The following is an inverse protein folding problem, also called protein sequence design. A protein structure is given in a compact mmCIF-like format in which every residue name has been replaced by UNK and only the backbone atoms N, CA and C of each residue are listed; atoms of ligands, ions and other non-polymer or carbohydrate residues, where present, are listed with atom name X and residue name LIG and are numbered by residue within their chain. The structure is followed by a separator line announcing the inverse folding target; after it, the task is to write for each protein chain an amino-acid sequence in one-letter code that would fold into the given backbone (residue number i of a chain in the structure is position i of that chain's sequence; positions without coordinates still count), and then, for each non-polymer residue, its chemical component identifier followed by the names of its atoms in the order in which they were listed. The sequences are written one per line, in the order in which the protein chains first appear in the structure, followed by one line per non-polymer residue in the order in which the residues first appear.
data_IF_348477967025
#
_entry.id   IF_348477967025
#
_cell.length_a   1.000
_cell.length_b   1.000
_cell.length_c   1.000
_cell.angle_alpha   90.00
_cell.angle_beta   90.00
_cell.angle_gamma   90.00
#
_symmetry.space_group_name_H-M   'P 1'
#
loop_
_entity.id
_entity.type
_entity.pdbx_description
1 polymer ?
#
# COMPACT_ATOMS: atom_id res chain seq x y z
N UNK A 1 -24.01 65.78 47.34
CA UNK A 1 -22.96 65.89 48.38
C UNK A 1 -21.92 66.54 47.67
N UNK A 2 -20.72 67.52 48.33
CA UNK A 2 -19.61 67.62 47.95
C UNK A 2 -19.58 68.91 46.96
N UNK A 3 -21.03 70.11 46.19
CA UNK A 3 -21.04 71.03 45.62
C UNK A 3 -21.44 71.57 46.64
N UNK A 4 -21.52 73.22 46.24
CA UNK A 4 -21.70 74.25 47.62
C UNK A 4 -22.55 74.92 46.55
N UNK A 5 -22.71 75.82 46.89
CA UNK A 5 -23.67 77.08 46.14
C UNK A 5 -23.15 78.16 47.41
N UNK A 6 -22.42 79.29 46.76
CA UNK A 6 -22.11 80.74 47.22
C UNK A 6 -22.99 81.35 47.26
N UNK A 7 -24.06 81.66 48.44
CA UNK A 7 -25.40 82.60 48.17
C UNK A 7 -24.82 84.36 48.31
N UNK A 8 -23.76 84.42 48.16
CA UNK A 8 -23.09 86.19 47.82
C UNK A 8 -23.01 86.34 46.83
N UNK A 9 -22.52 85.39 45.59
CA UNK A 9 -22.09 85.63 44.40
C UNK A 9 -22.25 84.43 43.47
N UNK A 10 -23.26 83.62 43.49
CA UNK A 10 -24.18 83.19 42.99
C UNK A 10 -22.98 81.92 41.62
N UNK A 11 -21.97 81.47 42.81
CA UNK A 11 -21.10 80.43 42.16
C UNK A 11 -21.11 79.09 42.59
N UNK A 12 -21.42 77.96 42.17
CA UNK A 12 -21.09 76.24 42.19
C UNK A 12 -19.46 76.10 42.57
N UNK A 13 -19.31 75.63 43.60
CA UNK A 13 -18.15 74.92 43.86
C UNK A 13 -18.20 73.89 44.52
N UNK A 14 -16.91 73.29 44.32
CA UNK A 14 -16.39 71.60 45.17
C UNK A 14 -16.53 70.50 44.37
N UNK A 15 -16.05 69.48 44.81
CA UNK A 15 -16.02 68.25 44.31
C UNK A 15 -16.93 67.40 44.48
N UNK A 16 -17.80 67.01 43.13
CA UNK A 16 -18.69 65.90 44.18
C UNK A 16 -18.77 64.72 44.24
N UNK A 17 -19.08 63.90 45.50
CA UNK A 17 -18.28 62.54 46.00
C UNK A 17 -19.71 61.69 45.85
N UNK A 18 -20.89 61.87 45.78
CA UNK A 18 -22.04 60.96 44.96
C UNK A 18 -22.39 61.24 43.99
N UNK A 19 -22.80 59.82 43.22
CA UNK A 19 -23.59 60.02 41.60
C UNK A 19 -25.00 61.09 42.42
N UNK A 20 -25.24 61.91 40.95
CA UNK A 20 -26.81 62.35 41.32
C UNK A 20 -27.42 62.12 39.81
N UNK A 21 -28.62 61.92 40.10
CA UNK A 21 -29.66 62.05 38.38
C UNK A 21 -29.86 63.87 38.34
N UNK A 22 -29.83 63.87 36.78
CA UNK A 22 -30.22 65.54 36.63
C UNK A 22 -31.39 66.07 37.30
N UNK A 23 -30.75 66.80 38.29
CA UNK A 23 -32.01 67.57 38.68
C UNK A 23 -31.38 68.99 38.63
N UNK A 24 -32.87 69.87 38.63
CA UNK A 24 -33.05 71.32 38.11
C UNK A 24 -33.28 72.09 39.14
N UNK A 25 -31.84 73.32 39.51
CA UNK A 25 -32.30 74.23 40.31
C UNK A 25 -32.43 75.21 40.53
N UNK A 26 -33.76 76.35 40.49
CA UNK A 26 -33.79 77.31 40.54
C UNK A 26 -32.33 78.23 41.29
N UNK A 27 -32.20 79.34 40.67
CA UNK A 27 -31.48 80.24 41.46
C UNK A 27 -32.04 81.97 41.32
N UNK A 28 -31.89 82.25 42.44
CA UNK A 28 -32.88 83.44 42.63
C UNK A 28 -31.79 84.37 43.08
N UNK A 29 -31.67 85.51 42.04
CA UNK A 29 -30.95 86.81 42.14
C UNK A 29 -31.67 88.15 42.81
N UNK A 30 -31.65 88.85 44.18
CA UNK A 30 -32.48 89.31 44.45
C UNK A 30 -31.75 90.66 45.05
N UNK A 31 -32.41 91.65 44.43
CA UNK A 31 -32.25 93.32 45.30
C UNK A 31 -33.34 94.50 45.55
N UNK A 32 -33.00 95.15 46.61
CA UNK A 32 -34.48 96.34 46.84
C UNK A 32 -35.08 96.40 45.54
N UNK A 33 -35.22 96.49 44.35
CA UNK A 33 -36.06 96.72 43.14
C UNK A 33 -36.80 95.20 42.85
N UNK A 34 -36.48 94.12 43.56
CA UNK A 34 -36.91 92.98 43.23
C UNK A 34 -36.29 91.85 43.06
N UNK A 35 -36.24 90.72 42.07
CA UNK A 35 -35.99 88.90 42.19
C UNK A 35 -36.35 88.66 40.56
N UNK A 36 -34.67 88.14 40.17
CA UNK A 36 -34.90 87.68 38.83
C UNK A 36 -34.59 86.31 38.72
N UNK A 37 -34.60 85.14 38.32
CA UNK A 37 -34.61 83.95 38.49
C UNK A 37 -33.98 82.81 37.37
N UNK A 38 -32.74 81.81 37.30
CA UNK A 38 -32.53 81.42 36.03
C UNK A 38 -32.31 79.99 36.54
N UNK A 39 -32.57 78.90 36.08
CA UNK A 39 -32.56 77.33 36.33
C UNK A 39 -31.36 77.00 35.80
N UNK A 40 -30.46 75.56 36.42
CA UNK A 40 -29.28 75.23 36.34
C UNK A 40 -30.04 73.85 36.92
N UNK A 41 -29.13 72.80 35.70
CA UNK A 41 -29.64 71.34 35.92
C UNK A 41 -27.63 70.86 36.09
N UNK A 42 -28.01 70.22 37.04
CA UNK A 42 -26.75 69.49 37.55
C UNK A 42 -27.04 67.90 37.66
N UNK A 43 -26.19 66.86 37.37
CA UNK A 43 -25.74 65.91 37.07
C UNK A 43 -24.37 65.62 37.12
N UNK A 44 -24.45 64.35 38.26
CA UNK A 44 -22.80 63.69 38.43
C UNK A 44 -22.99 62.39 38.50
N UNK A 45 -22.44 62.31 37.16
CA UNK A 45 -21.99 60.79 36.31
C UNK A 45 -20.75 60.27 37.14
N UNK A 46 -20.04 59.00 37.21
CA UNK A 46 -19.29 58.69 37.44
C UNK A 46 -18.04 58.91 36.52
N UNK A 47 -16.80 58.34 37.09
CA UNK A 47 -15.32 58.64 35.75
C UNK A 47 -15.70 57.51 34.79
N UNK A 48 -15.51 58.03 33.54
CA UNK A 48 -15.27 57.03 32.25
C UNK A 48 -13.88 55.73 32.85
N UNK A 49 -14.22 54.76 32.29
CA UNK A 49 -12.87 53.74 33.13
C UNK A 49 -12.16 54.15 31.61
N UNK A 50 -10.85 54.08 32.23
CA UNK A 50 -9.81 54.22 31.08
C UNK A 50 -9.54 52.79 29.91
N UNK A 51 -9.48 51.94 30.55
CA UNK A 51 -9.19 50.92 29.38
C UNK A 51 -10.04 49.27 29.79
N UNK A 52 -9.94 48.67 28.65
CA UNK A 52 -10.34 47.37 29.11
C UNK A 52 -9.29 46.72 28.42
N UNK A 53 -8.76 45.13 29.17
CA UNK A 53 -8.11 44.11 28.93
C UNK A 53 -8.49 43.16 28.90
N UNK A 54 -8.64 41.82 27.67
CA UNK A 54 -8.84 40.78 27.85
C UNK A 54 -7.53 39.63 27.61
N UNK A 55 -7.18 38.76 28.37
CA UNK A 55 -5.66 38.28 28.34
C UNK A 55 -5.61 37.70 26.84
N UNK A 56 -6.42 37.20 26.40
CA UNK A 56 -6.69 37.22 24.65
C UNK A 56 -7.25 37.50 23.59
N UNK A 57 -6.42 38.20 22.83
CA UNK A 57 -7.49 39.09 21.82
C UNK A 57 -8.05 38.13 20.23
N UNK A 58 -7.04 37.15 20.55
CA UNK A 58 -7.41 35.82 19.10
C UNK A 58 -7.81 34.78 20.12
N UNK A 59 -8.91 34.80 20.36
CA UNK A 59 -9.53 33.18 21.09
C UNK A 59 -9.93 32.34 20.13
N UNK A 60 -8.82 31.35 19.96
CA UNK A 60 -8.82 30.23 19.11
C UNK A 60 -9.27 28.95 19.77
N UNK A 61 -10.51 28.47 19.36
CA UNK A 61 -11.42 27.20 20.30
C UNK A 61 -11.31 25.91 19.12
N UNK A 62 -11.58 24.93 19.82
CA UNK A 62 -11.57 23.65 19.51
C UNK A 62 -13.15 23.53 19.54
N UNK A 63 -14.08 22.81 18.33
CA UNK A 63 -15.30 22.49 18.57
C UNK A 63 -15.12 21.26 19.48
N UNK A 64 -16.37 21.62 20.16
CA UNK A 64 -17.32 20.54 21.60
C UNK A 64 -15.86 20.24 22.38
N UNK A 65 -14.74 20.80 22.56
CA UNK A 65 -13.55 21.15 23.42
C UNK A 65 -13.64 22.54 24.70
N UNK A 66 -13.17 22.01 25.83
CA UNK A 66 -12.94 23.07 26.64
C UNK A 66 -11.64 23.46 26.30
N UNK A 67 -11.74 25.14 26.67
CA UNK A 67 -10.43 25.63 26.14
C UNK A 67 -10.21 25.83 27.36
N UNK A 68 -8.77 26.02 27.95
CA UNK A 68 -7.69 26.71 29.03
C UNK A 68 -8.02 28.35 28.77
N UNK A 69 -8.36 28.88 27.76
CA UNK A 69 -8.56 30.39 27.84
C UNK A 69 -9.90 31.01 27.86
N UNK A 70 -10.48 29.94 28.29
CA UNK A 70 -12.34 30.26 29.18
C UNK A 70 -12.50 29.77 30.53
N UNK A 71 -13.17 30.33 31.09
CA UNK A 71 -13.47 32.06 31.28
C UNK A 71 -12.57 33.11 31.01
N UNK A 72 -13.05 33.71 29.76
CA UNK A 72 -12.40 34.90 29.13
C UNK A 72 -12.77 35.83 30.11
N UNK A 73 -11.97 36.51 31.35
CA UNK A 73 -12.87 37.87 32.37
C UNK A 73 -12.05 38.91 31.62
N UNK A 74 -12.34 40.01 31.74
CA UNK A 74 -11.86 41.15 31.45
C UNK A 74 -11.35 41.83 32.48
N UNK A 75 -10.34 42.65 32.07
CA UNK A 75 -10.17 43.47 33.16
C UNK A 75 -10.16 45.14 33.15
N UNK A 76 -10.28 45.88 34.27
CA UNK A 76 -11.14 47.10 33.96
C UNK A 76 -9.64 48.13 34.74
N UNK A 77 -9.37 49.20 33.92
CA UNK A 77 -8.31 49.99 34.31
C UNK A 77 -8.99 51.48 34.54
N UNK A 78 -8.61 52.10 35.41
CA UNK A 78 -9.33 53.16 35.98
C UNK A 78 -10.11 53.59 36.59
N UNK A 79 -10.89 54.52 37.32
CA UNK A 79 -12.01 55.01 38.36
C UNK A 79 -13.10 54.72 37.66
N UNK A 80 -14.10 54.92 38.12
CA UNK A 80 -15.64 54.46 37.74
C UNK A 80 -16.22 53.32 37.94
N UNK A 81 -17.47 52.33 38.27
CA UNK A 81 -17.83 51.37 38.90
C UNK A 81 -18.51 51.34 37.30
N UNK A 82 -18.12 49.34 36.54
CA UNK A 82 -18.88 49.33 35.38
C UNK A 82 -20.24 48.52 35.77
N UNK A 83 -21.66 49.79 35.04
CA UNK A 83 -22.73 49.35 35.68
C UNK A 83 -23.55 48.43 34.39
N UNK A 84 -23.12 48.28 33.09
CA UNK A 84 -23.33 47.12 32.25
C UNK A 84 -22.23 46.72 31.28
N UNK A 85 -22.00 45.87 30.26
CA UNK A 85 -21.28 44.87 29.08
C UNK A 85 -21.98 44.86 27.98
N UNK A 86 -22.15 45.11 26.75
CA UNK A 86 -22.36 45.09 25.63
C UNK A 86 -21.33 44.41 24.95
N UNK A 87 -22.14 43.28 23.68
CA UNK A 87 -21.12 42.69 22.71
C UNK A 87 -21.98 43.12 21.27
N UNK A 88 -21.45 43.33 20.47
CA UNK A 88 -21.58 43.42 19.05
C UNK A 88 -22.40 41.92 18.44
N UNK A 89 -22.84 41.68 17.86
CA UNK A 89 -23.05 40.06 16.99
C UNK A 89 -23.47 39.27 18.44
N UNK A 90 -24.00 38.16 17.45
CA UNK A 90 -23.97 36.85 18.44
C UNK A 90 -22.44 35.75 18.59
N UNK A 91 -22.85 35.57 19.64
CA UNK A 91 -21.28 34.52 19.50
C UNK A 91 -21.53 32.92 19.13
N UNK A 92 -20.60 32.18 18.60
CA UNK A 92 -20.82 30.66 18.05
C UNK A 92 -21.65 29.79 19.37
N UNK A 93 -22.53 29.15 18.82
CA UNK A 93 -23.42 28.42 19.92
C UNK A 93 -22.24 27.43 20.99
N UNK A 94 -23.00 27.62 21.90
CA UNK A 94 -22.41 27.36 23.61
C UNK A 94 -21.71 28.04 23.87
N UNK A 95 -21.43 29.20 23.26
CA UNK A 95 -20.50 30.40 24.53
C UNK A 95 -21.27 31.35 24.59
N UNK A 96 -21.32 32.01 26.19
CA UNK A 96 -22.32 32.81 26.46
C UNK A 96 -21.52 34.41 26.51
N UNK A 97 -22.11 35.08 26.54
CA UNK A 97 -21.79 36.29 26.99
C UNK A 97 -22.46 36.84 28.23
N UNK A 98 -21.80 37.46 29.59
CA UNK A 98 -22.18 37.82 30.74
C UNK A 98 -22.44 39.26 30.90
N UNK A 99 -23.32 39.93 30.54
CA UNK A 99 -23.74 41.30 30.31
C UNK A 99 -23.54 42.22 32.23
N UNK A 100 -23.37 41.16 33.13
CA UNK A 100 -23.02 42.18 34.39
C UNK A 100 -21.72 42.14 34.61
N UNK A 101 -20.82 41.17 33.99
CA UNK A 101 -19.24 40.91 34.29
C UNK A 101 -18.56 40.98 33.49
N UNK A 102 -18.66 41.29 31.98
CA UNK A 102 -17.88 41.35 30.72
C UNK A 102 -17.78 39.41 30.24
N UNK A 103 -17.78 38.85 30.95
CA UNK A 103 -17.47 36.92 30.86
C UNK A 103 -17.27 36.74 29.52
N UNK A 104 -16.80 35.80 28.82
CA UNK A 104 -17.27 34.99 27.71
C UNK A 104 -17.12 33.43 28.17
N UNK A 105 -17.51 32.76 28.32
CA UNK A 105 -17.20 30.92 28.83
C UNK A 105 -18.34 30.37 28.01
N UNK A 106 -17.95 29.17 28.04
CA UNK A 106 -18.65 28.17 27.73
C UNK A 106 -17.80 26.66 27.06
N UNK A 107 -18.65 26.29 26.17
CA UNK A 107 -18.16 25.02 25.42
C UNK A 107 -18.59 25.60 23.85
N UNK A 108 -18.03 26.13 22.32
CA UNK A 108 -18.40 25.89 21.38
C UNK A 108 -19.17 24.86 20.98
N UNK A 109 -20.26 24.73 19.91
CA UNK A 109 -20.78 23.62 19.74
C UNK A 109 -20.95 23.85 18.41
N UNK A 110 -20.13 24.66 17.58
CA UNK A 110 -20.41 24.46 16.20
C UNK A 110 -19.01 25.29 15.49
N UNK A 111 -18.21 25.16 14.42
CA UNK A 111 -17.27 25.71 13.84
C UNK A 111 -17.58 27.28 13.43
N UNK A 112 -16.74 27.99 13.50
CA UNK A 112 -17.09 29.24 13.56
C UNK A 112 -16.11 30.23 12.75
N UNK A 113 -15.81 30.40 11.44
CA UNK A 113 -15.02 31.42 10.92
C UNK A 113 -14.28 32.74 11.70
N UNK A 114 -12.98 32.89 11.81
CA UNK A 114 -12.51 34.24 12.40
C UNK A 114 -13.65 35.15 12.33
N UNK A 115 -14.18 35.69 13.56
CA UNK A 115 -14.76 37.06 13.37
C UNK A 115 -14.74 37.68 14.24
N UNK A 116 -14.59 38.94 14.10
CA UNK A 116 -13.87 40.49 15.13
C UNK A 116 -15.21 40.71 16.04
N UNK A 117 -15.20 41.01 17.23
CA UNK A 117 -16.05 41.60 18.39
C UNK A 117 -15.79 42.40 19.08
N UNK A 118 -16.76 43.40 19.25
CA UNK A 118 -16.37 44.44 20.24
C UNK A 118 -16.81 44.76 21.39
N UNK A 119 -16.51 44.31 22.51
CA UNK A 119 -16.88 44.77 23.74
C UNK A 119 -17.21 46.09 24.25
N UNK A 120 -18.33 46.68 24.86
CA UNK A 120 -18.20 47.92 25.59
C UNK A 120 -18.59 47.38 27.07
N UNK A 121 -18.11 48.54 28.06
CA UNK A 121 -18.04 48.45 29.35
C UNK A 121 -18.52 50.07 29.55
N UNK A 122 -19.69 49.97 30.47
CA UNK A 122 -20.46 51.05 30.08
C UNK A 122 -20.66 51.66 31.66
N UNK A 123 -20.83 53.12 31.89
CA UNK A 123 -21.27 53.47 33.19
C UNK A 123 -22.09 54.49 32.96
N UNK A 124 -22.29 55.38 33.93
CA UNK A 124 -23.06 57.06 33.89
C UNK A 124 -21.90 58.14 33.45
N UNK A 125 -20.90 57.69 33.18
CA UNK A 125 -20.16 58.45 32.63
C UNK A 125 -20.02 58.58 31.14
N UNK A 126 -19.88 57.21 30.97
CA UNK A 126 -19.69 56.60 29.14
C UNK A 126 -19.53 55.14 29.42
N UNK A 127 -18.34 54.91 27.84
CA UNK A 127 -18.07 53.66 27.73
C UNK A 127 -16.77 53.28 26.96
N UNK A 128 -16.28 52.75 27.61
CA UNK A 128 -14.80 52.31 26.87
C UNK A 128 -14.63 51.18 26.08
N UNK A 129 -14.19 50.34 24.94
CA UNK A 129 -14.22 49.57 24.04
C UNK A 129 -12.86 48.86 24.12
N UNK A 130 -13.21 47.27 23.66
CA UNK A 130 -12.00 46.50 23.13
C UNK A 130 -12.49 45.75 22.23
N UNK A 131 -11.64 45.40 21.07
CA UNK A 131 -12.16 44.30 19.96
C UNK A 131 -11.22 42.88 19.94
N UNK A 132 -11.78 42.11 20.01
CA UNK A 132 -11.09 40.74 19.59
C UNK A 132 -11.40 39.54 18.56
N UNK A 133 -11.01 38.49 18.45
CA UNK A 133 -11.12 37.43 17.50
C UNK A 133 -12.00 36.33 18.12
N UNK A 134 -12.69 35.48 17.58
CA UNK A 134 -13.43 34.39 17.92
C UNK A 134 -12.90 33.69 16.66
N UNK A 135 -12.25 32.10 16.54
CA UNK A 135 -12.12 31.27 15.34
C UNK A 135 -12.46 29.79 16.20
N UNK A 136 -13.58 29.09 15.75
CA UNK A 136 -13.68 27.77 16.67
C UNK A 136 -13.27 26.76 14.86
N UNK A 137 -11.97 26.14 15.32
CA UNK A 137 -12.11 24.92 14.35
C UNK A 137 -12.85 23.48 14.50
N UNK A 138 -12.23 22.83 13.69
CA UNK A 138 -13.25 21.69 13.90
C UNK A 138 -11.72 20.25 15.38
N UNK A 139 -11.90 20.02 15.14
CA UNK A 139 -11.22 18.67 16.03
C UNK A 139 -10.27 17.98 15.18
N UNK A 140 -9.04 17.36 15.16
CA UNK A 140 -8.57 16.78 14.91
C UNK A 140 -9.12 15.18 14.73
N UNK A 141 -8.86 14.28 13.49
CA UNK A 141 -8.93 12.96 13.95
C UNK A 141 -7.78 12.38 14.84
N UNK A 142 -8.13 11.42 15.84
CA UNK A 142 -6.77 10.82 16.82
C UNK A 142 -5.92 9.67 15.78
N UNK A 143 -6.04 9.45 14.67
CA UNK A 143 -5.66 8.28 13.64
C UNK A 143 -6.25 8.42 12.69
N UNK A 144 -5.24 8.36 11.55
CA UNK A 144 -5.57 7.57 10.06
C UNK A 144 -4.82 6.41 9.93
N UNK A 145 -5.43 5.42 9.06
CA UNK A 145 -4.57 3.82 8.44
C UNK A 145 -4.87 3.06 7.03
N UNK A 146 -4.13 2.66 6.80
CA UNK A 146 -4.79 2.14 5.10
C UNK A 146 -4.53 0.43 5.38
N UNK A 147 -5.34 -0.41 5.39
CA UNK A 147 -5.02 -1.78 5.45
C UNK A 147 -5.14 -2.48 4.39
N UNK A 148 -4.40 -2.84 3.59
CA UNK A 148 -3.02 -3.16 3.92
C UNK A 148 -2.20 -1.71 4.10
N UNK A 149 -1.16 -1.67 4.84
CA UNK A 149 -0.02 -0.59 4.38
C UNK A 149 0.91 -0.95 3.50
N UNK A 150 1.41 -2.18 3.00
CA UNK A 150 2.19 -2.42 2.31
C UNK A 150 1.77 -3.27 1.19
N UNK A 151 0.94 -2.58 -0.18
CA UNK A 151 0.16 -2.65 -0.93
C UNK A 151 0.87 -3.22 -1.90
N UNK A 152 0.79 -4.93 -1.98
CA UNK A 152 1.40 -5.70 -3.52
C UNK A 152 0.79 -5.95 -4.52
N UNK A 153 0.60 -5.43 -5.82
CA UNK A 153 -0.23 -5.40 -6.84
C UNK A 153 0.94 -5.84 -7.93
N UNK A 154 0.09 -6.58 -8.85
CA UNK A 154 0.40 -7.32 -10.12
C UNK A 154 0.13 -6.34 -11.33
N UNK A 155 1.11 -6.11 -11.86
CA UNK A 155 0.83 -5.28 -12.98
C UNK A 155 -0.26 -5.59 -14.23
N UNK A 156 -1.07 -4.71 -14.27
CA UNK A 156 -1.99 -5.14 -15.72
C UNK A 156 -3.51 -6.43 -15.16
N UNK A 157 -3.24 -6.08 -13.80
CA UNK A 157 -4.43 -7.07 -13.09
C UNK A 157 -5.13 -6.23 -12.12
N UNK A 158 -6.71 -6.47 -11.83
CA UNK A 158 -7.06 -6.04 -10.76
C UNK A 158 -6.79 -6.84 -9.50
N UNK A 159 -6.42 -5.88 -8.51
CA UNK A 159 -6.48 -6.34 -6.88
C UNK A 159 -7.47 -6.87 -6.58
N UNK A 160 -7.82 -6.88 -5.33
CA UNK A 160 -8.91 -7.42 -4.48
C UNK A 160 -8.25 -7.01 -3.54
N UNK A 161 -6.94 -5.96 -3.01
CA UNK A 161 -7.24 -4.72 -1.94
C UNK A 161 -7.55 -3.44 -2.60
N UNK A 162 -8.15 -3.28 -4.21
CA UNK A 162 -8.33 -1.91 -4.34
C UNK A 162 -10.48 -1.66 -4.64
N UNK A 163 -10.66 -0.70 -4.42
CA UNK A 163 -10.38 0.14 -3.93
C UNK A 163 -9.97 0.10 -2.29
N UNK A 164 -8.82 0.77 -2.25
CA UNK A 164 -8.87 0.88 -0.42
C UNK A 164 -8.38 2.43 -0.25
N UNK A 165 -9.72 2.26 0.80
CA UNK A 165 -9.86 3.65 1.59
C UNK A 165 -9.64 3.86 2.83
N UNK A 166 -9.10 4.95 3.39
CA UNK A 166 -8.64 5.27 4.58
C UNK A 166 -9.82 4.51 5.88
N UNK A 167 -9.20 4.43 7.04
CA UNK A 167 -9.88 4.22 8.26
C UNK A 167 -9.33 5.31 9.45
N UNK A 168 -10.82 6.23 9.44
CA UNK A 168 -10.39 6.74 10.09
C UNK A 168 -10.85 6.58 11.94
N UNK A 169 -10.04 7.10 12.83
CA UNK A 169 -10.30 6.95 14.37
C UNK A 169 -10.62 8.17 14.79
N UNK A 170 -11.40 8.90 15.87
CA UNK A 170 -11.61 10.27 16.42
C UNK A 170 -12.64 10.77 16.05
N UNK A 171 -13.12 11.95 16.20
CA UNK A 171 -13.81 12.96 15.86
C UNK A 171 -13.30 14.24 14.70
N UNK A 172 -14.13 14.63 14.23
CA UNK A 172 -13.45 15.48 13.12
C UNK A 172 -13.60 15.24 11.62
N UNK A 173 -14.64 16.11 11.13
CA UNK A 173 -14.72 15.55 9.26
C UNK A 173 -13.86 16.29 8.55
N UNK A 174 -12.72 14.91 7.44
CA UNK A 174 -12.39 15.78 6.87
C UNK A 174 -12.43 16.44 5.86
N UNK A 175 -11.67 17.44 5.28
CA UNK A 175 -12.56 18.44 4.61
C UNK A 175 -11.51 18.34 3.33
N UNK A 176 -10.64 17.80 3.33
CA UNK A 176 -9.58 17.48 2.04
C UNK A 176 -8.57 16.38 2.29
N UNK A 177 -8.00 15.84 1.33
CA UNK A 177 -7.03 14.92 0.93
C UNK A 177 -6.20 15.02 0.05
N UNK A 178 -4.62 14.86 0.31
CA UNK A 178 -3.50 15.23 -0.41
C UNK A 178 -2.41 14.07 -0.83
N UNK A 179 -2.14 14.00 -1.73
CA UNK A 179 -0.96 12.61 -1.62
C UNK A 179 0.23 13.39 -1.93
N UNK A 180 1.66 13.22 -1.90
CA UNK A 180 2.69 14.09 -1.72
C UNK A 180 3.19 13.49 -2.80
N UNK A 181 2.75 12.40 -3.48
CA UNK A 181 3.65 12.51 -4.97
C UNK A 181 2.36 11.75 -6.19
N UNK A 182 2.94 11.62 -7.49
CA UNK A 182 1.62 10.94 -8.20
C UNK A 182 2.03 9.12 -7.83
N UNK A 183 0.59 8.99 -8.30
CA UNK A 183 0.94 7.40 -7.93
C UNK A 183 1.47 7.11 -9.29
N UNK A 184 1.51 5.84 -9.26
CA UNK A 184 2.13 4.64 -10.77
C UNK A 184 0.83 4.72 -11.89
N UNK A 185 1.48 4.81 -12.80
CA UNK A 185 0.48 4.81 -14.17
C UNK A 185 -1.01 3.60 -13.63
N UNK A 186 -1.86 3.91 -13.81
CA UNK A 186 -3.31 3.32 -13.84
C UNK A 186 -3.75 3.05 -12.54
N UNK A 187 -2.89 3.74 -11.50
CA UNK A 187 -3.47 3.90 -9.93
C UNK A 187 -3.89 5.94 -10.15
N UNK A 188 -5.55 5.82 -9.46
CA UNK A 188 -5.92 7.29 -9.32
C UNK A 188 -6.06 6.99 -7.33
N UNK A 189 -6.20 8.48 -7.23
CA UNK A 189 -6.13 8.70 -6.02
C UNK A 189 -7.51 10.01 -5.55
N UNK A 190 -8.00 9.61 -4.56
CA UNK A 190 -9.30 10.59 -4.54
C UNK A 190 -9.22 11.43 -3.27
N UNK A 191 -8.91 13.23 -4.17
CA UNK A 191 -8.87 13.93 -2.78
C UNK A 191 -10.38 14.83 -2.00
N UNK A 192 -11.39 13.77 -2.19
CA UNK A 192 -12.81 13.92 -1.44
C UNK A 192 -12.29 13.15 -0.27
N UNK A 193 -11.60 12.14 -0.74
CA UNK A 193 -12.19 10.68 0.23
C UNK A 193 -11.13 10.06 0.65
N UNK A 194 -9.86 10.00 0.35
CA UNK A 194 -8.29 9.60 0.48
C UNK A 194 -8.55 8.11 0.02
N UNK A 195 -9.42 7.14 -1.02
CA UNK A 195 -9.04 6.24 -1.16
C UNK A 195 -8.06 5.95 -2.56
N UNK A 196 -7.65 5.00 -2.82
CA UNK A 196 -6.44 4.72 -3.95
C UNK A 196 -7.72 3.88 -4.84
N UNK A 197 -7.49 3.66 -6.04
CA UNK A 197 -8.13 2.76 -7.02
C UNK A 197 -7.32 2.51 -8.41
N UNK A 198 -7.96 1.78 -8.90
CA UNK A 198 -7.56 1.20 -10.53
C UNK A 198 -6.75 -0.11 -10.91
N UNK A 199 -5.98 -0.11 -11.76
CA UNK A 199 -5.06 -1.42 -12.48
C UNK A 199 -4.04 -0.37 -12.75
N UNK A 200 -2.98 -0.83 -11.86
CA UNK A 200 -1.51 -0.64 -12.20
C UNK A 200 -1.32 -0.98 -13.78
N UNK A 201 -0.57 -0.29 -14.36
CA UNK A 201 -0.36 -0.19 -16.09
C UNK A 201 1.12 0.24 -15.75
N UNK A 202 2.03 0.14 -15.17
CA UNK A 202 3.34 0.34 -14.56
C UNK A 202 4.45 -0.54 -13.68
N UNK A 203 5.40 -1.05 -14.02
CA UNK A 203 6.12 -2.16 -12.63
C UNK A 203 6.79 -0.60 -11.86
N UNK A 204 6.83 -1.23 -10.63
CA UNK A 204 7.60 -0.50 -9.33
C UNK A 204 8.22 -1.64 -8.25
N UNK A 205 8.94 -2.38 -8.68
CA UNK A 205 9.76 -3.13 -8.37
C UNK A 205 10.41 -3.45 -6.86
N UNK A 206 10.31 -1.94 -6.20
CA UNK A 206 10.54 -1.90 -4.82
C UNK A 206 9.32 -0.59 -4.21
N UNK A 207 9.10 -1.22 -3.08
CA UNK A 207 8.31 -0.48 -2.21
C UNK A 207 8.65 1.12 -1.76
N UNK A 208 7.38 2.02 -2.49
CA UNK A 208 7.83 2.91 -2.56
C UNK A 208 6.49 3.59 -1.59
N UNK A 209 7.42 4.88 -0.64
CA UNK A 209 6.24 4.90 0.66
C UNK A 209 5.39 6.46 0.01
N UNK A 210 3.93 6.18 -0.12
CA UNK A 210 3.17 7.76 -0.43
C UNK A 210 3.15 8.09 1.01
N UNK A 211 3.07 9.38 1.26
CA UNK A 211 2.76 9.96 2.30
C UNK A 211 1.04 10.44 2.01
N UNK A 212 -0.34 10.28 2.75
CA UNK A 212 -1.64 10.62 2.43
C UNK A 212 -1.89 11.49 3.84
N UNK A 213 -2.25 12.69 3.75
CA UNK A 213 -2.37 13.54 4.31
C UNK A 213 -3.82 13.76 4.28
N UNK A 214 -4.69 14.10 5.18
CA UNK A 214 -6.04 14.04 5.50
C UNK A 214 -5.99 15.64 6.37
N UNK A 215 -6.79 16.70 5.82
CA UNK A 215 -6.80 18.15 6.34
C UNK A 215 -8.31 18.54 6.88
N UNK A 216 -8.83 18.68 7.61
CA UNK A 216 -9.85 19.67 8.00
C UNK A 216 -9.15 20.91 8.44
N UNK A 217 -10.45 22.32 9.46
CA UNK A 217 -10.13 23.36 9.98
C UNK A 217 -9.22 23.39 11.23
N UNK A 218 -8.76 22.27 11.83
CA UNK A 218 -8.15 22.12 13.23
C UNK A 218 -6.87 21.85 12.90
N UNK A 219 -6.25 21.49 11.54
CA UNK A 219 -5.20 21.21 11.01
C UNK A 219 -5.33 19.22 9.94
N UNK A 220 -3.50 19.02 10.09
CA UNK A 220 -3.54 17.94 9.69
C UNK A 220 -3.06 16.71 10.30
N UNK A 221 -3.58 15.47 9.65
CA UNK A 221 -2.82 14.23 10.19
C UNK A 221 -2.53 13.59 8.76
N UNK A 222 -1.51 12.33 9.14
CA UNK A 222 -1.02 11.84 7.57
C UNK A 222 -0.80 10.26 8.08
N UNK A 223 -1.04 9.42 6.76
CA UNK A 223 -0.35 8.08 6.89
C UNK A 223 0.42 7.85 5.62
N UNK A 224 1.13 6.75 5.98
CA UNK A 224 2.01 6.30 4.78
C UNK A 224 1.69 5.02 4.64
N UNK A 225 1.19 4.80 2.92
CA UNK A 225 1.17 3.58 2.67
C UNK A 225 2.54 3.15 1.63
N UNK A 226 2.93 2.04 1.60
CA UNK A 226 4.00 1.58 0.93
C UNK A 226 3.52 0.53 -0.57
N UNK A 227 3.47 1.00 -1.58
CA UNK A 227 2.79 0.57 -3.14
C UNK A 227 4.38 -0.21 -3.59
N UNK A 228 4.19 -1.68 -3.69
CA UNK A 228 5.17 -2.27 -4.80
C UNK A 228 3.90 -2.79 -6.20
N UNK A 229 4.85 -2.88 -7.08
CA UNK A 229 3.87 -3.12 -8.29
C UNK A 229 4.81 -4.15 -9.31
N UNK A 230 4.71 -5.55 -9.08
CA UNK A 230 4.89 -6.47 -9.98
C UNK A 230 4.65 -7.27 -11.08
N UNK A 231 5.63 -8.05 -11.43
CA UNK A 231 5.04 -8.39 -12.91
C UNK A 231 3.91 -9.90 -12.49
N UNK A 232 3.11 -9.91 -13.08
CA UNK A 232 2.02 -11.37 -12.89
C UNK A 232 3.41 -12.79 -12.56
N UNK A 233 3.16 -13.52 -12.10
CA UNK A 233 3.69 -14.50 -11.80
C UNK A 233 3.91 -15.59 -13.55
N UNK A 234 4.56 -16.14 -13.74
CA UNK A 234 4.65 -16.99 -15.39
C UNK A 234 3.40 -17.76 -14.76
N UNK A 235 3.11 -18.97 -15.79
CA UNK A 235 2.33 -20.74 -16.49
C UNK A 235 3.74 -20.89 -17.04
N UNK A 236 3.77 -22.04 -16.63
CA UNK A 236 4.69 -23.01 -17.08
C UNK A 236 3.92 -24.90 -17.40
N UNK A 237 4.33 -24.87 -18.95
CA UNK A 237 3.65 -26.28 -19.42
C UNK A 237 4.66 -27.20 -20.20
N UNK A 238 4.76 -27.93 -20.22
CA UNK A 238 5.67 -28.88 -21.09
C UNK A 238 4.82 -30.22 -21.58
N UNK A 239 4.86 -30.29 -23.07
CA UNK A 239 3.54 -31.57 -23.61
C UNK A 239 4.15 -31.89 -24.59
N UNK A 240 4.12 -33.01 -24.70
CA UNK A 240 3.86 -34.16 -23.87
C UNK A 240 4.88 -33.99 -22.51
N UNK A 241 4.60 -34.83 -21.44
CA UNK A 241 4.99 -34.87 -19.81
C UNK A 241 6.14 -36.04 -20.05
N UNK A 242 5.98 -37.14 -21.29
CA UNK A 242 7.21 -38.27 -21.09
C UNK A 242 7.82 -38.06 -22.67
N UNK A 243 9.15 -37.81 -22.86
CA UNK A 243 9.84 -37.81 -23.98
C UNK A 243 10.53 -39.17 -24.13
N UNK A 244 10.86 -40.01 -25.52
CA UNK A 244 11.83 -41.06 -25.36
C UNK A 244 12.27 -40.94 -26.51
N UNK A 245 13.64 -40.70 -25.98
CA UNK A 245 14.92 -40.28 -26.90
C UNK A 245 15.72 -41.48 -27.47
N UNK A 246 16.50 -42.03 -28.95
CA UNK A 246 17.62 -42.60 -28.93
C UNK A 246 18.98 -42.32 -28.71
N UNK A 247 19.81 -42.83 -28.30
CA UNK A 247 21.47 -42.33 -28.30
C UNK A 247 21.57 -42.10 -29.32
N UNK A 248 22.60 -41.03 -29.69
CA UNK A 248 22.79 -40.63 -30.50
C UNK A 248 22.15 -40.24 -32.20
N UNK A 249 21.13 -39.77 -31.53
CA UNK A 249 20.02 -39.31 -32.71
C UNK A 249 19.91 -37.94 -32.02
N UNK A 250 20.15 -37.08 -32.72
CA UNK A 250 19.16 -35.51 -32.45
C UNK A 250 17.86 -35.45 -32.23
N UNK A 251 17.58 -34.66 -31.04
CA UNK A 251 16.07 -34.72 -30.26
C UNK A 251 15.55 -33.44 -31.24
N UNK A 252 14.26 -33.85 -31.79
CA UNK A 252 13.41 -32.38 -31.60
C UNK A 252 13.53 -31.64 -30.42
N UNK A 253 13.41 -30.19 -30.63
CA UNK A 253 13.67 -29.44 -29.82
C UNK A 253 12.48 -29.48 -28.42
N UNK A 254 12.33 -29.75 -27.73
CA UNK A 254 11.29 -29.82 -26.31
C UNK A 254 11.30 -27.83 -26.19
N UNK A 255 9.90 -27.60 -26.12
CA UNK A 255 9.75 -26.06 -26.11
C UNK A 255 8.75 -26.32 -25.33
N UNK A 256 8.65 -25.26 -24.07
CA UNK A 256 7.33 -25.15 -23.10
C UNK A 256 6.32 -24.36 -23.65
N UNK A 257 4.99 -24.28 -23.11
CA UNK A 257 4.35 -22.90 -23.22
C UNK A 257 4.12 -22.67 -22.12
N UNK A 258 4.22 -20.91 -22.30
CA UNK A 258 4.16 -20.02 -20.97
C UNK A 258 3.56 -19.08 -21.05
N UNK A 259 3.07 -18.26 -20.46
CA UNK A 259 2.60 -17.15 -20.24
C UNK A 259 2.74 -15.83 -18.84
N UNK A 260 3.08 -14.73 -19.08
CA UNK A 260 3.23 -14.06 -20.20
C UNK A 260 3.70 -14.32 -21.23
N UNK A 261 4.25 -13.93 -22.44
CA UNK A 261 5.21 -14.24 -23.12
C UNK A 261 6.64 -12.79 -23.06
N UNK A 262 7.80 -13.44 -22.79
CA UNK A 262 8.65 -12.59 -22.91
C UNK A 262 8.50 -11.77 -21.32
N UNK A 263 8.89 -12.18 -19.88
CA UNK A 263 8.94 -11.47 -19.13
C UNK A 263 9.08 -12.72 -17.90
N UNK A 264 10.07 -13.58 -18.66
CA UNK A 264 10.57 -14.68 -17.90
C UNK A 264 11.94 -14.29 -17.72
N UNK A 265 12.59 -13.92 -16.49
CA UNK A 265 14.15 -13.44 -15.55
C UNK A 265 14.88 -14.55 -15.71
N UNK A 266 14.71 -15.59 -15.33
CA UNK A 266 15.65 -16.55 -15.14
C UNK A 266 14.93 -17.88 -15.51
N UNK A 267 15.38 -19.16 -16.01
CA UNK A 267 15.24 -20.28 -16.25
C UNK A 267 16.27 -21.23 -15.23
N UNK A 268 15.29 -22.22 -14.49
CA UNK A 268 16.24 -23.20 -14.18
C UNK A 268 15.63 -24.64 -14.74
N UNK A 269 16.60 -25.45 -14.40
CA UNK A 269 16.12 -27.35 -14.56
C UNK A 269 16.83 -28.19 -13.52
N UNK A 270 16.27 -28.74 -12.94
CA UNK A 270 16.61 -30.11 -12.32
C UNK A 270 16.08 -31.07 -12.10
N UNK A 271 17.00 -32.57 -12.19
CA UNK A 271 18.50 -32.77 -12.19
C UNK A 271 19.17 -32.02 -13.49
N UNK A 272 20.34 -32.31 -13.59
CA UNK A 272 21.07 -31.73 -14.79
C UNK A 272 20.86 -32.55 -15.64
N UNK A 273 20.53 -32.34 -17.02
CA UNK A 273 20.74 -33.19 -18.23
C UNK A 273 21.13 -34.03 -18.52
N UNK A 274 21.16 -34.95 -19.37
CA UNK A 274 22.12 -36.38 -19.74
C UNK A 274 22.90 -35.39 -20.60
N UNK A 275 24.23 -36.23 -20.88
CA UNK A 275 25.47 -36.08 -21.78
C UNK A 275 24.87 -35.71 -23.12
N UNK A 276 25.32 -34.82 -23.55
CA UNK A 276 25.11 -34.59 -25.12
C UNK A 276 23.54 -33.38 -25.20
N UNK A 277 22.86 -33.21 -24.40
CA UNK A 277 21.58 -32.13 -23.92
C UNK A 277 22.07 -31.65 -23.62
N UNK A 278 21.13 -29.93 -23.90
CA UNK A 278 21.44 -28.44 -23.37
C UNK A 278 19.68 -27.95 -22.96
N UNK A 279 20.12 -27.34 -21.83
CA UNK A 279 18.83 -25.78 -21.60
C UNK A 279 18.89 -24.61 -21.62
N UNK A 280 18.53 -24.00 -22.49
CA UNK A 280 18.55 -22.61 -22.77
C UNK A 280 17.36 -22.23 -23.01
N UNK A 281 16.97 -21.09 -21.90
CA UNK A 281 15.90 -20.24 -21.75
C UNK A 281 14.47 -21.06 -21.94
N UNK A 282 14.59 -22.52 -21.41
CA UNK A 282 13.47 -22.98 -21.37
C UNK A 282 13.00 -24.27 -22.15
N UNK A 283 13.96 -24.29 -23.31
CA UNK A 283 14.37 -25.41 -24.20
C UNK A 283 15.36 -25.91 -24.35
N UNK A 284 15.28 -27.11 -24.36
CA UNK A 284 15.63 -28.76 -24.51
C UNK A 284 15.96 -28.99 -25.28
N UNK A 285 17.56 -29.42 -25.80
CA UNK A 285 18.20 -29.59 -27.10
C UNK A 285 18.95 -30.53 -27.22
N UNK A 286 19.56 -30.88 -28.32
CA UNK A 286 21.16 -31.46 -28.36
C UNK A 286 20.74 -33.46 -28.72
N UNK A 287 21.78 -33.66 -28.73
CA UNK A 287 22.11 -35.23 -28.77
C UNK A 287 22.66 -35.67 -28.04
N UNK A 288 21.48 -36.92 -27.17
CA UNK A 288 22.05 -37.65 -25.84
C UNK A 288 22.99 -38.72 -26.36
N UNK A 289 24.26 -39.00 -25.47
CA UNK A 289 25.72 -39.52 -25.77
C UNK A 289 25.48 -40.68 -24.93
N UNK A 290 24.60 -40.96 -24.07
CA UNK A 290 24.40 -41.42 -22.85
C UNK A 290 23.08 -42.14 -22.70
N UNK A 291 22.73 -43.42 -22.38
CA UNK A 291 21.55 -44.28 -22.16
C UNK A 291 20.95 -43.46 -20.50
N UNK A 292 19.46 -43.36 -20.53
CA UNK A 292 18.88 -42.94 -19.06
C UNK A 292 17.48 -43.81 -19.24
N UNK A 293 17.49 -44.42 -18.01
CA UNK A 293 15.75 -44.78 -17.84
C UNK A 293 15.40 -43.61 -17.10
N UNK A 294 13.62 -44.24 -17.45
CA UNK A 294 12.98 -42.67 -17.46
C UNK A 294 13.12 -42.16 -15.83
N UNK A 295 13.88 -40.98 -16.20
CA UNK A 295 13.78 -39.92 -15.03
C UNK A 295 12.99 -38.85 -15.33
N UNK A 296 12.34 -37.95 -14.21
CA UNK A 296 11.95 -37.01 -14.16
C UNK A 296 12.70 -35.42 -14.06
N UNK A 297 12.30 -34.51 -14.61
CA UNK A 297 13.15 -32.80 -14.79
C UNK A 297 12.11 -32.60 -14.24
N UNK A 298 12.57 -30.95 -13.55
CA UNK A 298 11.49 -30.14 -12.91
C UNK A 298 12.36 -28.56 -13.75
N UNK A 299 11.66 -28.00 -14.47
CA UNK A 299 12.10 -26.86 -15.03
C UNK A 299 11.09 -25.73 -13.74
N UNK A 300 11.62 -24.29 -13.39
CA UNK A 300 11.35 -23.22 -12.85
C UNK A 300 11.46 -21.93 -13.86
N UNK A 301 10.20 -21.48 -14.19
CA UNK A 301 10.55 -19.97 -14.91
C UNK A 301 10.30 -18.65 -13.67
N UNK A 302 10.80 -17.82 -13.68
CA UNK A 302 10.58 -16.48 -12.64
C UNK A 302 10.80 -15.17 -12.99
N UNK A 303 9.85 -14.82 -12.74
CA UNK A 303 10.09 -13.52 -12.37
C UNK A 303 9.62 -12.36 -11.39
N UNK A 304 9.74 -11.18 -11.40
CA UNK A 304 9.37 -10.43 -10.31
C UNK A 304 7.84 -10.81 -9.36
N UNK A 305 7.20 -11.38 -10.22
CA UNK A 305 5.46 -11.73 -9.76
C UNK A 305 5.97 -13.27 -9.03
N UNK A 306 6.54 -14.22 -8.96
CA UNK A 306 6.95 -15.22 -8.84
C UNK A 306 7.72 -16.24 -9.40
N UNK A 307 7.10 -17.26 -8.88
CA UNK A 307 7.87 -18.56 -9.71
C UNK A 307 7.03 -19.73 -9.89
N UNK A 308 6.96 -20.39 -11.16
CA UNK A 308 6.32 -21.25 -11.34
C UNK A 308 7.26 -22.69 -12.03
N UNK A 309 6.53 -23.80 -11.96
CA UNK A 309 7.33 -24.96 -12.42
C UNK A 309 6.46 -26.19 -13.33
N UNK A 310 7.43 -26.44 -14.37
CA UNK A 310 6.64 -27.75 -14.89
C UNK A 310 7.58 -29.09 -14.72
N UNK A 311 7.01 -29.80 -14.51
CA UNK A 311 7.82 -31.51 -14.83
C UNK A 311 7.36 -32.28 -15.93
N UNK A 312 8.51 -32.43 -16.24
CA UNK A 312 8.58 -33.83 -17.28
C UNK A 312 9.71 -35.20 -17.09
N UNK A 313 9.09 -36.21 -17.90
CA UNK A 313 10.33 -37.32 -18.21
C UNK A 313 10.91 -37.46 -19.04
N UNK A 314 12.60 -37.57 -18.92
CA UNK A 314 13.24 -37.79 -20.38
C UNK A 314 12.90 -39.92 -20.21
N UNK A 315 13.38 -40.43 -21.28
CA UNK A 315 13.75 -41.54 -21.57
C UNK A 315 14.84 -42.01 -22.39
N UNK A 316 15.93 -42.52 -22.10
CA UNK A 316 16.93 -42.44 -23.79
C UNK A 316 17.48 -43.83 -23.60
N UNK A 317 17.23 -44.51 -25.00
CA UNK A 317 17.31 -45.83 -24.87
C UNK A 317 18.60 -45.92 -26.03
N UNK A 318 19.10 -47.56 -26.62
CA UNK A 318 19.61 -47.71 -26.97
C UNK A 318 19.49 -47.68 -28.43
N UNK A 319 19.86 -47.13 -29.35
CA UNK A 319 19.55 -47.44 -31.27
C UNK A 319 19.59 -49.25 -31.41
N UNK A 320 18.28 -49.14 -32.45
CA UNK A 320 17.80 -51.02 -32.52
C UNK A 320 19.35 -50.96 -33.42
N UNK A 321 19.90 -51.96 -33.66
CA UNK A 321 21.03 -52.48 -34.72
C UNK A 321 20.40 -53.45 -35.79
N UNK A 322 20.99 -53.86 -36.60
CA UNK A 322 20.63 -54.96 -37.47
C UNK A 322 22.01 -55.76 -37.36
N UNK A 323 22.10 -57.16 -37.34
CA UNK A 323 22.92 -58.41 -37.35
C UNK A 323 23.21 -59.12 -38.79
N UNK A 324 24.33 -59.95 -39.19
CA UNK A 324 23.87 -60.50 -40.19
C UNK A 324 24.85 -62.00 -39.80
N UNK A 325 25.06 -63.20 -39.94
CA UNK A 325 25.56 -64.23 -39.90
C UNK A 325 25.85 -64.44 -41.36
N UNK A 326 27.72 -64.19 -41.12
CA UNK A 326 27.77 -64.07 -43.32
C UNK A 326 29.04 -64.96 -43.30
N UNK A 327 28.67 -65.96 -44.51
CA UNK A 327 27.78 -66.35 -45.12
C UNK A 327 26.63 -66.86 -43.59
N UNK A 328 25.56 -67.24 -44.22
CA UNK A 328 24.10 -67.44 -44.00
C UNK A 328 23.96 -69.05 -43.24
N UNK A 329 25.18 -69.90 -44.33
CA UNK A 329 24.73 -71.55 -43.47
C UNK A 329 26.17 -71.83 -43.53
N UNK A 330 26.21 -72.79 -42.75
CA UNK A 330 27.27 -73.19 -42.35
C UNK A 330 27.40 -75.33 -42.49
N UNK A 331 28.23 -75.42 -43.16
CA UNK A 331 28.64 -77.39 -42.69
C UNK A 331 29.76 -77.29 -41.77
N UNK A 332 29.49 -78.31 -40.91
CA UNK A 332 30.36 -78.51 -40.06
C UNK A 332 30.85 -79.99 -39.68
N UNK A 333 31.79 -80.29 -39.73
CA UNK A 333 32.21 -82.13 -39.43
C UNK A 333 32.09 -82.10 -37.85
N UNK A 334 31.70 -83.15 -37.70
CA UNK A 334 31.51 -84.25 -36.43
C UNK A 334 32.95 -83.80 -35.82
N UNK A 335 32.85 -83.75 -34.36
CA UNK A 335 34.63 -84.02 -34.16
C UNK A 335 35.78 -82.87 -34.68
N UNK A 336 35.19 -82.06 -35.10
CA UNK A 336 36.10 -80.83 -35.86
C UNK A 336 36.13 -79.63 -34.98
N UNK A 337 36.10 -79.22 -34.42
CA UNK A 337 36.31 -77.83 -33.90
C UNK A 337 36.38 -76.67 -34.61
N UNK A 338 35.53 -75.61 -34.77
CA UNK A 338 35.05 -74.76 -35.42
C UNK A 338 35.54 -73.67 -35.10
N UNK A 339 36.05 -72.90 -36.25
CA UNK A 339 36.26 -70.89 -35.97
C UNK A 339 35.25 -70.62 -35.31
N UNK A 340 35.17 -68.93 -34.49
CA UNK A 340 33.97 -68.79 -33.84
C UNK A 340 32.98 -68.53 -35.06
N UNK A 341 31.85 -68.83 -34.65
CA UNK A 341 30.87 -67.78 -36.09
C UNK A 341 30.29 -66.93 -35.33
N UNK A 342 30.70 -65.62 -35.67
CA UNK A 342 30.15 -64.16 -35.24
C UNK A 342 28.99 -63.31 -35.77
N UNK A 343 28.20 -62.91 -35.41
CA UNK A 343 27.66 -61.87 -36.58
C UNK A 343 28.13 -60.74 -36.99
N UNK A 344 28.37 -60.42 -38.03
CA UNK A 344 28.63 -58.58 -37.68
C UNK A 344 27.39 -57.78 -37.71
N UNK A 345 27.45 -56.79 -36.81
CA UNK A 345 26.63 -56.34 -36.11
C UNK A 345 26.90 -54.49 -36.15
N UNK A 346 25.33 -54.07 -36.53
CA UNK A 346 25.53 -52.38 -36.40
C UNK A 346 24.74 -52.11 -35.92
N UNK A 347 25.04 -51.76 -34.53
CA UNK A 347 23.80 -50.80 -33.77
C UNK A 347 24.54 -50.41 -32.36
N UNK A 348 23.33 -50.30 -31.35
CA UNK A 348 23.44 -49.60 -30.16
C UNK A 348 24.54 -51.01 -29.61
N UNK A 349 25.11 -50.83 -27.95
CA UNK A 349 25.29 -51.98 -27.39
C UNK A 349 24.14 -53.18 -26.88
N UNK A 350 24.63 -54.45 -27.59
CA UNK A 350 23.90 -55.61 -26.99
C UNK A 350 23.43 -56.30 -25.68
N UNK A 351 22.85 -56.19 -24.79
CA UNK A 351 22.66 -56.25 -23.55
C UNK A 351 22.20 -58.28 -23.29
N UNK A 352 21.49 -58.54 -24.20
CA UNK A 352 21.52 -60.68 -24.28
C UNK A 352 20.97 -60.30 -25.44
N UNK A 353 21.83 -62.16 -25.34
CA UNK A 353 21.60 -62.33 -27.08
C UNK A 353 20.90 -63.72 -26.81
N UNK A 354 20.47 -64.57 -27.60
CA UNK A 354 19.49 -65.70 -27.00
C UNK A 354 19.52 -66.56 -28.78
N UNK A 355 19.30 -67.25 -29.20
CA UNK A 355 19.61 -68.33 -30.16
C UNK A 355 18.33 -69.59 -29.49
N UNK A 356 17.83 -70.06 -30.95
CA UNK A 356 16.40 -71.13 -31.11
C UNK A 356 16.58 -71.89 -32.02
N UNK A 357 16.45 -73.03 -31.98
CA UNK A 357 16.19 -73.92 -31.11
C UNK A 357 17.71 -73.99 -30.57
N UNK A 358 17.69 -74.64 -29.32
CA UNK A 358 19.21 -75.07 -28.89
C UNK A 358 20.14 -75.90 -29.97
N UNK A 359 21.58 -75.70 -29.76
CA UNK A 359 22.28 -75.88 -30.84
C UNK A 359 22.79 -77.41 -30.69
N UNK A 360 23.29 -78.06 -31.52
CA UNK A 360 23.76 -79.53 -31.68
C UNK A 360 24.88 -79.57 -30.51
N UNK A 361 24.68 -81.02 -29.88
CA UNK A 361 25.42 -81.06 -28.75
C UNK A 361 27.01 -80.66 -28.66
N UNK A 362 27.69 -80.12 -28.52
CA UNK A 362 29.47 -79.62 -27.99
C UNK A 362 29.57 -77.89 -29.23
N UNK A 363 28.58 -77.46 -29.62
CA UNK A 363 28.76 -76.42 -29.89
C UNK A 363 27.35 -75.50 -29.08
N UNK A 364 28.29 -74.55 -28.66
CA UNK A 364 27.71 -73.02 -27.17
C UNK A 364 27.60 -72.17 -28.31
N UNK A 365 26.49 -71.44 -27.97
CA UNK A 365 26.04 -70.03 -28.13
C UNK A 365 26.63 -68.71 -26.60
N UNK A 366 27.47 -67.76 -27.32
CA UNK A 366 28.21 -67.01 -26.23
C UNK A 366 27.94 -65.69 -26.72
N UNK A 367 27.61 -64.78 -26.11
CA UNK A 367 27.60 -63.06 -26.55
C UNK A 367 27.45 -63.17 -28.37
N UNK A 368 26.48 -64.17 -28.99
CA UNK A 368 26.31 -63.77 -30.39
C UNK A 368 27.18 -64.68 -30.75
N UNK A 369 28.39 -65.65 -30.72
CA UNK A 369 29.36 -66.62 -31.45
C UNK A 369 29.11 -67.63 -31.20
N UNK A 370 28.40 -68.71 -32.01
CA UNK A 370 28.74 -70.37 -32.22
C UNK A 370 30.19 -70.09 -32.09
N UNK A 371 30.51 -71.01 -30.98
CA UNK A 371 31.09 -72.01 -30.89
C UNK A 371 31.91 -73.44 -30.54
N UNK A 372 32.39 -73.78 -30.56
CA UNK A 372 32.71 -75.74 -29.92
C UNK A 372 33.35 -76.67 -31.16
N UNK A 373 32.82 -77.90 -30.31
CA UNK A 373 33.05 -78.94 -31.59
C UNK A 373 31.74 -79.49 -31.59
N UNK A 374 31.07 -80.06 -32.78
CA UNK A 374 29.71 -80.65 -32.90
C UNK A 374 30.08 -82.05 -32.88
N UNK A 375 29.20 -82.92 -31.80
CA UNK A 375 29.80 -84.12 -31.18
C UNK A 375 28.46 -85.30 -31.95
N UNK A 376 27.53 -85.06 -32.77
CA UNK A 376 26.61 -85.22 -32.81
C UNK A 376 26.65 -84.87 -34.74
N UNK A 377 25.77 -86.10 -35.24
CA UNK A 377 25.17 -85.54 -36.78
C UNK A 377 23.81 -85.25 -36.47
N UNK A 378 23.22 -83.61 -36.86
CA UNK A 378 21.86 -83.16 -37.33
C UNK A 378 21.90 -83.33 -38.82
N UNK A 379 20.80 -82.82 -38.97
CA UNK A 379 19.92 -82.71 -40.32
C UNK A 379 19.86 -80.85 -40.33
N UNK A 380 19.99 -80.62 -41.65
CA UNK A 380 20.06 -78.83 -41.73
C UNK A 380 18.77 -78.59 -40.82
N UNK A 381 18.83 -77.27 -40.30
CA UNK A 381 18.02 -76.59 -39.11
C UNK A 381 18.40 -75.27 -38.76
N UNK A 382 17.11 -74.37 -39.19
CA UNK A 382 17.60 -73.19 -39.19
C UNK A 382 17.46 -72.73 -37.91
N UNK A 383 18.26 -71.90 -37.46
CA UNK A 383 18.10 -70.97 -35.84
C UNK A 383 17.62 -69.48 -36.15
N UNK A 384 16.96 -69.20 -35.15
CA UNK A 384 17.27 -67.63 -34.94
C UNK A 384 17.96 -66.95 -33.97
N UNK A 385 18.23 -65.71 -34.66
CA UNK A 385 19.18 -65.49 -33.21
C UNK A 385 18.09 -63.94 -32.89
N UNK A 386 18.53 -63.89 -31.29
CA UNK A 386 17.76 -62.55 -30.89
C UNK A 386 18.91 -61.84 -30.55
N UNK A 387 18.96 -60.19 -30.68
CA UNK A 387 20.23 -59.19 -30.15
C UNK A 387 18.74 -58.36 -29.79
N UNK A 388 19.37 -58.11 -28.14
CA UNK A 388 18.14 -57.19 -27.60
C UNK A 388 19.11 -56.08 -26.68
N UNK A 389 18.26 -55.22 -26.95
CA UNK A 389 19.09 -53.60 -25.86
C UNK A 389 17.76 -53.18 -25.22
N UNK A 390 18.26 -51.82 -24.70
CA UNK A 390 16.82 -50.33 -24.39
C UNK A 390 16.06 -50.24 -25.59
N UNK A 391 16.79 -50.41 -26.78
CA UNK A 391 15.54 -50.06 -27.59
C UNK A 391 15.06 -50.98 -28.63
N UNK A 392 15.21 -52.24 -28.16
CA UNK A 392 14.02 -53.14 -28.78
C UNK A 392 14.92 -54.76 -29.26
N UNK A 393 14.08 -55.45 -29.94
CA UNK A 393 14.88 -56.72 -30.53
C UNK A 393 15.10 -56.92 -32.17
#
# INVERSE_FOLDING_TARGET
NGILFGPTNGTFYGTPIELWPAASYTVWANNTGGSVSAIVTITVVDEIPTDIIYPVINLNLTNNTASPDLPLIPQITGPGEITSWNINGSLPQGLTFNIITGEISGIPAELWPTTGYTVWANNSGGSVEIEFNITVVDQLPTDISYSPENLTLSNNTASPYLPLAPQLTGPGEITSWSINETLPNGLNFGNNNGTIWGIPIELQLTAKPFNITATNSGGSIYAIINITILEVAPTLDYNPDDYNFIRGVQITDITPTYTPLNLIDSWEISPDLPLGMSFNNGVISGTPTVNSTRFEYTVWANNSGGSTSATFNITIVEPTGSFAYIPAYYNMTRGLGISPISPNYNGGAIENWSIYPDLPTGLIFVNGAIIGTPTVNSTEVNYTVYANNSGGS
#
